data_IF_336064964348
#
_entry.id   IF_336064964348
#
_cell.length_a   1.000
_cell.length_b   1.000
_cell.length_c   1.000
_cell.angle_alpha   90.00
_cell.angle_beta   90.00
_cell.angle_gamma   90.00
#
_symmetry.space_group_name_H-M   'P 1'
#
loop_
_entity.id
_entity.type
_entity.pdbx_description
1 polymer ?
#
# COMPACT_ATOMS: atom_id res chain seq x y z
N UNK A 1 -12.09 -21.27 9.52
CA UNK A 1 -12.22 -19.74 10.38
C UNK A 1 -12.91 -19.15 9.88
N UNK A 2 -13.81 -18.76 10.49
CA UNK A 2 -14.98 -17.71 10.16
C UNK A 2 -14.15 -15.99 10.00
N UNK A 3 -14.91 -15.39 9.20
CA UNK A 3 -14.33 -14.22 8.99
C UNK A 3 -14.91 -12.93 10.08
N UNK A 4 -15.42 -13.47 10.97
CA UNK A 4 -15.51 -12.69 12.30
C UNK A 4 -14.17 -12.53 13.00
N UNK A 5 -13.31 -13.72 13.08
CA UNK A 5 -12.38 -13.59 14.17
C UNK A 5 -11.48 -12.86 13.13
N UNK A 6 -11.39 -12.79 12.35
CA UNK A 6 -10.32 -11.36 11.71
C UNK A 6 -11.13 -10.04 11.55
N UNK A 7 -12.14 -10.02 11.52
CA UNK A 7 -13.04 -8.85 12.17
C UNK A 7 -13.42 -8.16 13.62
N UNK A 8 -12.85 -9.22 14.11
CA UNK A 8 -13.32 -8.85 15.63
C UNK A 8 -12.54 -7.84 16.50
N UNK A 9 -13.39 -7.14 17.10
CA UNK A 9 -12.26 -5.99 17.79
C UNK A 9 -12.54 -4.74 17.42
N UNK A 10 -12.04 -3.42 18.20
CA UNK A 10 -12.17 -2.23 17.42
C UNK A 10 -11.15 -1.89 16.22
N UNK A 11 -11.42 -0.64 15.57
CA UNK A 11 -10.57 -0.83 14.21
C UNK A 11 -8.95 -0.85 14.96
N UNK A 12 -8.51 -0.23 16.22
CA UNK A 12 -7.36 -0.30 16.66
C UNK A 12 -6.75 -1.87 16.77
N UNK A 13 -7.69 -2.54 17.50
CA UNK A 13 -7.67 -3.93 17.55
C UNK A 13 -7.09 -4.92 16.16
N UNK A 14 -7.88 -4.30 15.23
CA UNK A 14 -7.82 -4.54 14.02
C UNK A 14 -6.63 -4.36 13.27
N UNK A 15 -6.20 -3.50 13.36
CA UNK A 15 -4.90 -2.28 13.14
C UNK A 15 -3.84 -2.89 13.32
N UNK A 16 -3.71 -3.24 14.67
CA UNK A 16 -2.58 -4.21 15.24
C UNK A 16 -2.88 -5.86 14.95
N UNK A 17 -3.63 -6.41 14.72
CA UNK A 17 -3.72 -7.54 14.23
C UNK A 17 -3.31 -7.49 12.64
N UNK A 18 -3.58 -6.76 11.97
CA UNK A 18 -2.93 -6.94 10.70
C UNK A 18 -1.58 -6.78 10.80
N UNK A 19 -0.78 -5.58 11.42
CA UNK A 19 0.53 -5.69 11.27
C UNK A 19 0.87 -7.18 11.56
N UNK A 20 0.64 -7.86 12.83
CA UNK A 20 1.38 -9.13 13.10
C UNK A 20 0.88 -9.87 11.81
N UNK A 21 0.25 -10.17 11.12
CA UNK A 21 0.36 -10.83 10.08
C UNK A 21 1.15 -10.49 9.26
N UNK A 22 1.24 -9.00 8.94
CA UNK A 22 1.70 -8.47 7.68
C UNK A 22 3.29 -8.83 8.14
N UNK A 23 3.77 -8.86 9.52
CA UNK A 23 5.03 -8.97 9.46
C UNK A 23 5.45 -10.36 9.62
N UNK A 24 4.31 -11.22 9.69
CA UNK A 24 4.54 -13.11 9.84
C UNK A 24 4.50 -13.13 7.95
N UNK A 25 4.51 -12.51 7.46
CA UNK A 25 4.26 -12.16 5.78
C UNK A 25 2.95 -13.71 5.84
N UNK A 26 2.30 -13.52 6.25
CA UNK A 26 0.90 -13.85 5.84
C UNK A 26 -0.50 -13.09 5.33
N UNK A 27 0.41 -12.14 3.94
CA UNK A 27 0.00 -11.22 3.36
C UNK A 27 -1.82 -11.49 2.83
N UNK A 28 -1.72 -12.49 3.08
CA UNK A 28 -3.18 -12.52 2.79
C UNK A 28 -3.96 -12.22 4.04
N UNK A 29 -4.04 -13.15 4.89
CA UNK A 29 -4.82 -13.08 5.85
C UNK A 29 -4.45 -10.99 6.01
N UNK A 30 -3.55 -10.30 6.24
CA UNK A 30 -3.47 -9.55 6.61
C UNK A 30 -4.22 -8.39 5.83
N UNK A 31 -4.23 -8.90 4.69
CA UNK A 31 -5.32 -7.68 3.70
C UNK A 31 -6.57 -8.12 3.49
N UNK A 32 -7.08 -9.47 4.31
CA UNK A 32 -8.36 -9.29 4.50
C UNK A 32 -8.88 -8.52 5.75
N UNK A 33 -8.04 -8.32 6.61
CA UNK A 33 -8.45 -7.83 7.97
C UNK A 33 -8.50 -6.33 7.78
N UNK A 34 -7.55 -5.83 6.50
CA UNK A 34 -7.70 -4.34 6.17
C UNK A 34 -8.45 -4.38 5.29
N UNK A 35 -8.94 -4.82 4.30
CA UNK A 35 -10.29 -4.34 3.50
C UNK A 35 -11.32 -4.28 4.06
N UNK A 36 -11.24 -4.74 5.06
CA UNK A 36 -12.97 -4.38 6.29
C UNK A 36 -12.64 -2.83 6.96
N UNK A 37 -10.94 -3.07 7.46
CA UNK A 37 -10.53 -1.57 8.17
C UNK A 37 -11.17 -0.19 7.00
N UNK A 38 -9.98 -0.44 5.75
CA UNK A 38 -10.16 0.46 4.50
C UNK A 38 -12.02 0.93 4.00
N UNK A 39 -12.61 -0.41 4.44
CA UNK A 39 -14.36 0.16 4.11
C UNK A 39 -14.63 0.52 5.46
N UNK A 40 -14.23 0.70 6.28
CA UNK A 40 -14.91 1.22 7.66
C UNK A 40 -13.96 2.57 8.10
N UNK A 41 -12.84 2.79 7.71
CA UNK A 41 -11.88 4.11 7.86
C UNK A 41 -11.63 4.81 6.68
N UNK A 42 -12.43 4.90 5.67
CA UNK A 42 -11.64 5.15 4.23
C UNK A 42 -11.16 6.51 3.95
N UNK A 43 -11.02 7.50 5.12
CA UNK A 43 -10.49 8.71 4.71
C UNK A 43 -9.00 8.43 5.81
N UNK A 44 -8.90 6.92 6.47
CA UNK A 44 -6.88 7.26 6.72
C UNK A 44 -6.22 6.37 5.98
N UNK A 45 -4.77 7.33 5.57
CA UNK A 45 -4.71 5.94 4.69
C UNK A 45 -3.30 4.99 5.22
N UNK A 46 -3.41 4.51 6.56
CA UNK A 46 -1.94 3.80 6.77
C UNK A 46 -2.70 2.53 6.45
N UNK A 47 -3.90 2.61 7.07
CA UNK A 47 -5.28 0.93 6.22
C UNK A 47 -4.50 0.92 4.83
N UNK A 48 -4.85 1.57 4.06
CA UNK A 48 -5.29 1.67 2.90
C UNK A 48 -3.66 1.28 1.87
N UNK A 49 -2.85 1.54 2.36
CA UNK A 49 -1.38 1.71 2.09
C UNK A 49 -0.62 0.24 2.32
N UNK A 50 -0.89 0.19 3.91
CA UNK A 50 -0.32 -1.58 4.17
C UNK A 50 -1.29 -2.47 3.11
N UNK A 51 -2.60 -2.31 3.35
CA UNK A 51 -3.26 -2.90 1.89
C UNK A 51 -2.51 -3.10 0.83
N UNK A 52 -2.34 -2.29 0.49
CA UNK A 52 -1.43 -1.95 -1.23
C UNK A 52 -0.14 -3.45 -0.81
N UNK A 53 0.99 -2.40 0.35
CA UNK A 53 1.78 -3.78 0.33
C UNK A 53 1.58 -5.00 0.63
N UNK A 54 0.59 -5.21 1.55
CA UNK A 54 0.57 -7.16 1.28
C UNK A 54 0.17 -7.13 -0.10
N UNK A 55 -0.98 -6.67 -0.60
CA UNK A 55 -0.87 -7.11 -2.07
C UNK A 55 0.18 -7.32 -3.03
N UNK A 56 1.38 -6.01 -2.74
CA UNK A 56 2.18 -6.20 -3.17
C UNK A 56 3.28 -7.40 -3.32
N UNK A 57 3.18 -7.23 -1.80
CA UNK A 57 3.76 -8.99 -1.38
C UNK A 57 3.36 -9.98 -1.68
N UNK A 58 2.23 -10.08 -1.78
CA UNK A 58 1.40 -11.43 -2.04
C UNK A 58 1.13 -11.44 -4.05
N UNK A 59 1.95 -10.62 -4.48
CA UNK A 59 2.02 -10.77 -6.03
C UNK A 59 0.66 -10.72 -6.96
N UNK A 60 -0.18 -9.54 -6.25
CA UNK A 60 -1.71 -8.86 -6.33
C UNK A 60 -1.19 -7.85 -6.61
N UNK A 61 -0.83 -7.73 -8.00
CA UNK A 61 -0.43 -6.38 -8.39
C UNK A 61 -1.26 -5.37 -9.34
N UNK A 62 -2.46 -6.03 -9.84
CA UNK A 62 -3.30 -5.05 -9.89
C UNK A 62 -4.35 -4.66 -8.62
N UNK A 63 -4.56 -5.31 -7.73
CA UNK A 63 -5.05 -4.53 -6.75
C UNK A 63 -4.31 -3.77 -5.93
N UNK A 64 -2.99 -3.80 -5.64
CA UNK A 64 -2.04 -3.22 -5.48
C UNK A 64 -2.07 -1.58 -6.07
N UNK A 65 -2.27 -1.61 -6.97
CA UNK A 65 -1.82 -0.61 -8.52
C UNK A 65 -3.91 0.38 -7.47
N UNK A 66 -4.72 -0.31 -7.92
CA UNK A 66 -5.81 0.06 -7.38
C UNK A 66 -5.93 0.79 -6.07
N UNK A 67 -5.36 0.16 -4.75
CA UNK A 67 -5.00 0.84 -3.87
C UNK A 67 -4.08 2.32 -3.86
N UNK A 68 -3.20 1.94 -4.47
CA UNK A 68 -2.43 2.95 -3.85
C UNK A 68 -2.77 4.12 -5.57
N UNK A 69 -3.55 3.91 -6.31
CA UNK A 69 -4.17 5.06 -7.20
C UNK A 69 -5.06 5.88 -6.09
N UNK A 70 -6.02 4.83 -5.59
CA UNK A 70 -7.07 5.65 -4.29
C UNK A 70 -5.92 6.26 -2.74
N UNK A 71 -5.06 5.95 -2.97
CA UNK A 71 -4.45 6.87 -1.71
C UNK A 71 -3.94 8.34 -2.29
N UNK A 72 -3.14 7.94 -3.86
CA UNK A 72 -3.12 9.39 -4.37
C UNK A 72 -3.89 10.30 -4.64
N UNK A 73 -5.25 9.82 -4.96
CA UNK A 73 -6.41 10.19 -5.13
C UNK A 73 -6.73 11.33 -4.15
N UNK A 74 -6.35 10.35 -3.07
CA UNK A 74 -7.07 11.59 -1.89
C UNK A 74 -5.66 12.55 -1.27
N UNK A 75 -4.83 11.77 -1.50
CA UNK A 75 -3.48 12.97 -0.87
C UNK A 75 -2.49 12.66 -2.14
N UNK A 76 -2.29 13.09 -2.66
CA UNK A 76 -1.45 13.41 -4.05
C UNK A 76 -0.06 13.63 -4.08
N UNK A 77 0.68 13.97 -2.70
CA UNK A 77 1.71 14.07 -2.04
C UNK A 77 2.15 13.13 -0.80
N UNK A 78 1.57 11.80 -1.39
CA UNK A 78 1.93 11.13 -0.48
C UNK A 78 3.49 9.87 -1.13
N UNK A 79 4.35 10.47 -0.79
CA UNK A 79 5.78 10.02 -1.71
C UNK A 79 5.73 8.71 -1.55
N UNK A 80 5.67 7.99 -0.70
CA UNK A 80 5.74 6.21 -0.52
C UNK A 80 4.43 5.60 -1.27
N UNK A 81 3.63 6.42 -1.02
CA UNK A 81 2.44 5.81 -2.53
C UNK A 81 2.81 5.94 -3.57
N UNK A 82 3.48 7.22 -3.83
CA UNK A 82 3.87 7.29 -5.57
C UNK A 82 4.89 6.20 -6.04
N UNK A 83 5.97 6.17 -5.07
CA UNK A 83 6.83 5.07 -5.12
C UNK A 83 6.08 3.78 -5.57
N UNK A 84 4.94 3.34 -4.71
CA UNK A 84 4.94 1.93 -4.30
C UNK A 84 3.98 1.59 -5.63
N UNK A 85 3.52 3.09 -6.11
CA UNK A 85 2.64 2.50 -7.49
C UNK A 85 3.83 2.33 -8.58
N UNK A 86 5.07 3.62 -8.68
CA UNK A 86 5.92 2.85 -9.59
C UNK A 86 6.72 1.73 -9.76
N UNK A 87 6.87 0.86 -8.36
CA UNK A 87 7.31 -0.59 -8.28
C UNK A 87 6.04 -1.01 -8.82
N UNK A 88 4.93 -1.09 -8.14
CA UNK A 88 3.85 -1.66 -9.02
C UNK A 88 4.08 -1.98 -10.53
N UNK A 89 3.71 -1.17 -10.70
CA UNK A 89 4.16 -0.49 -12.49
C UNK A 89 5.38 -1.29 -13.09
N UNK A 90 6.35 -0.99 -12.66
CA UNK A 90 7.42 -1.44 -13.27
C UNK A 90 7.30 -3.44 -12.82
N UNK A 91 6.39 -4.13 -12.00
CA UNK A 91 6.41 -5.34 -11.82
C UNK A 91 5.67 -5.80 -12.83
N UNK A 92 4.79 -4.83 -13.35
CA UNK A 92 3.65 -5.18 -14.18
C UNK A 92 4.41 -5.11 -15.78
N UNK A 93 5.22 -4.93 -15.53
CA UNK A 93 5.93 -4.94 -17.23
C UNK A 93 5.94 -3.21 -17.72
N UNK A 94 5.13 -2.35 -17.17
CA UNK A 94 4.70 -1.30 -17.23
C UNK A 94 5.78 -0.16 -17.20
N UNK A 95 6.93 -0.22 -17.36
CA UNK A 95 7.75 0.43 -17.57
C UNK A 95 7.76 2.00 -17.61
N UNK A 96 7.03 2.41 -19.20
CA UNK A 96 7.03 3.16 -18.84
C UNK A 96 5.96 4.42 -18.10
N UNK A 97 4.74 3.63 -17.85
CA UNK A 97 3.80 4.44 -16.81
C UNK A 97 4.55 4.68 -15.73
N UNK A 98 5.46 3.71 -15.27
CA UNK A 98 6.08 3.98 -13.98
C UNK A 98 7.04 5.02 -13.70
N UNK A 99 7.62 5.35 -14.63
CA UNK A 99 8.91 6.26 -14.67
C UNK A 99 8.29 7.63 -14.22
N UNK A 100 7.08 8.34 -15.00
CA UNK A 100 6.91 9.52 -13.59
C UNK A 100 6.67 9.28 -12.35
N UNK A 101 6.20 8.63 -11.73
CA UNK A 101 5.60 7.93 -10.78
C UNK A 101 7.03 7.73 -9.82
N UNK A 102 7.78 7.41 -10.19
CA UNK A 102 9.22 7.51 -9.73
C UNK A 102 9.80 8.82 -9.16
N UNK A 103 9.34 9.12 -10.59
CA UNK A 103 10.65 11.19 -10.42
C UNK A 103 9.66 11.27 -9.90
N UNK A 104 8.34 11.49 -9.48
CA UNK A 104 7.27 12.81 -8.70
C UNK A 104 8.24 11.63 -7.51
N UNK A 105 8.36 10.89 -6.69
CA UNK A 105 8.39 9.82 -5.61
C UNK A 105 9.36 10.98 -5.28
N UNK A 106 10.58 10.96 -6.29
CA UNK A 106 11.76 11.71 -5.60
C UNK A 106 11.94 12.42 -5.41
N UNK A 107 11.26 13.63 -5.96
CA UNK A 107 10.64 14.83 -6.05
C UNK A 107 9.91 15.39 -4.44
N UNK A 108 9.14 14.47 -3.98
CA UNK A 108 8.49 14.62 -3.25
C UNK A 108 9.39 14.45 -1.86
N UNK A 109 10.00 13.77 -1.81
CA UNK A 109 10.92 12.96 -0.29
C UNK A 109 12.38 14.55 -0.73
N UNK A 110 12.42 15.43 -1.75
CA UNK A 110 13.40 15.73 -1.87
C UNK A 110 14.59 15.02 -2.37
N UNK A 111 15.13 13.82 -2.38
CA UNK A 111 16.28 12.95 -2.56
C UNK A 111 16.37 12.87 -3.80
N UNK A 112 16.23 13.69 -5.05
CA UNK A 112 16.59 13.80 -6.20
C UNK A 112 18.42 13.90 -6.51
N UNK A 113 18.63 13.93 -5.42
CA UNK A 113 19.97 14.03 -5.63
C UNK A 113 20.59 12.44 -5.41
N UNK A 114 20.21 12.68 -5.58
CA UNK A 114 20.65 12.06 -5.83
C UNK A 114 21.10 11.04 -4.93
N UNK A 115 21.02 11.30 -5.10
CA UNK A 115 21.82 10.23 -5.61
C UNK A 115 22.38 10.10 -5.49
N UNK A 116 22.73 10.22 -5.90
CA UNK A 116 23.39 9.50 -6.48
C UNK A 116 24.54 9.00 -6.15
N UNK A 117 24.60 9.13 -5.99
CA UNK A 117 25.25 8.42 -5.31
C UNK A 117 25.81 8.70 -5.33
N UNK A 118 25.35 9.44 -5.24
CA UNK A 118 25.76 9.41 -4.53
C UNK A 118 25.87 9.20 -4.52
#
# INVERSE_FOLDING_TARGET
>A
VNDTYYEFGTPADRWDRAQLFFEAKEYMTAARILGGLVEEVPEQVAPRLLLARAYYHSARLTKAEAELREVLERNPVEDYARLMLGRTLERQGRSAEAAPHLRMAAALTGDSGLEPGQ
#
